data_IF_756447596928
#
_entry.id   IF_756447596928
#
_cell.length_a   1.000
_cell.length_b   1.000
_cell.length_c   1.000
_cell.angle_alpha   90.00
_cell.angle_beta   90.00
_cell.angle_gamma   90.00
#
_symmetry.space_group_name_H-M   'P 1'
#
loop_
_entity.id
_entity.type
_entity.pdbx_description
1 polymer ?
#
# COMPACT_ATOMS: atom_id res chain seq x y z
N UNK A 1 -1.81 -22.15 -9.06
CA UNK A 1 -1.98 -20.83 -10.23
C UNK A 1 -1.78 -19.57 -9.11
N UNK A 2 -0.85 -18.70 -9.20
CA UNK A 2 -0.59 -17.51 -8.43
C UNK A 2 -1.29 -16.69 -9.48
N UNK A 3 -2.56 -15.97 -8.44
CA UNK A 3 -3.65 -15.22 -8.73
C UNK A 3 -3.01 -13.93 -8.59
N UNK A 4 -3.11 -13.22 -9.77
CA UNK A 4 -2.78 -11.54 -9.24
C UNK A 4 -4.04 -11.01 -9.06
N UNK A 5 -4.07 -10.22 -8.20
CA UNK A 5 -5.06 -9.03 -7.84
C UNK A 5 -4.93 -7.88 -8.56
N UNK A 6 -5.64 -7.19 -9.62
CA UNK A 6 -5.58 -5.82 -9.69
C UNK A 6 -7.08 -4.77 -8.89
N UNK A 7 -6.43 -3.66 -8.61
CA UNK A 7 -7.36 -2.65 -8.85
C UNK A 7 -6.57 -1.45 -8.93
N UNK A 8 -8.32 -0.70 -8.74
CA UNK A 8 -8.19 0.40 -9.83
C UNK A 8 -8.61 1.66 -8.62
N UNK A 9 -8.45 2.56 -8.41
CA UNK A 9 -8.42 3.18 -7.76
C UNK A 9 -8.61 4.59 -8.35
N UNK A 10 -9.42 5.75 -8.05
CA UNK A 10 -9.22 7.21 -8.16
C UNK A 10 -8.00 8.08 -7.77
N UNK A 11 -7.74 7.60 -6.87
CA UNK A 11 -6.76 8.56 -5.61
C UNK A 11 -6.01 7.40 -5.00
N UNK A 12 -5.04 8.49 -4.22
CA UNK A 12 -4.40 7.66 -3.36
C UNK A 12 -4.32 8.79 -2.21
N UNK A 13 -4.21 8.15 -0.61
CA UNK A 13 -3.91 9.55 0.91
C UNK A 13 -2.86 8.85 1.74
N UNK A 14 -1.93 9.62 1.72
CA UNK A 14 -1.11 9.25 2.63
C UNK A 14 -1.04 10.02 4.10
N UNK A 15 -1.15 9.60 5.17
CA UNK A 15 -1.34 9.76 6.48
C UNK A 15 -0.05 9.42 7.08
N UNK A 16 0.60 10.32 7.62
CA UNK A 16 1.71 10.22 8.79
C UNK A 16 1.48 11.14 10.12
N UNK A 17 1.91 10.10 10.94
CA UNK A 17 1.29 11.41 12.41
C UNK A 17 2.16 10.23 14.08
N UNK A 18 2.96 10.76 14.15
CA UNK A 18 4.50 11.01 14.78
C UNK A 18 4.94 9.75 14.32
N UNK A 19 5.00 8.60 15.19
CA UNK A 19 5.70 7.28 14.58
C UNK A 19 4.63 6.21 13.36
N UNK A 20 3.15 6.54 13.39
CA UNK A 20 2.37 5.88 12.68
C UNK A 20 2.16 6.23 10.88
N UNK A 21 2.47 5.11 10.21
CA UNK A 21 2.32 5.80 9.14
C UNK A 21 1.03 5.08 7.69
N UNK A 22 0.56 5.63 6.86
CA UNK A 22 -0.48 5.45 6.31
C UNK A 22 -0.55 5.26 5.17
N UNK A 23 -0.66 4.54 4.10
CA UNK A 23 -1.05 4.50 2.56
C UNK A 23 -2.35 4.17 2.38
N UNK A 24 -3.47 5.16 1.86
CA UNK A 24 -5.12 4.26 1.48
C UNK A 24 -5.14 4.82 0.19
N UNK A 25 -5.15 3.38 -0.87
CA UNK A 25 -5.80 3.58 -1.92
C UNK A 25 -7.38 3.70 -2.24
N UNK A 26 -8.15 4.37 -2.92
CA UNK A 26 -9.45 4.62 -2.88
C UNK A 26 -10.22 5.33 -3.96
N UNK A 27 -11.58 5.60 -4.00
CA UNK A 27 -12.37 6.20 -4.83
C UNK A 27 -13.30 7.37 -4.15
N UNK A 28 -13.29 7.86 -2.96
CA UNK A 28 -13.42 9.18 -2.51
C UNK A 28 -13.57 8.99 -1.02
N UNK A 29 -13.81 7.60 -0.21
CA UNK A 29 -14.04 7.80 1.10
C UNK A 29 -15.42 8.34 1.52
N UNK A 30 -16.33 8.67 0.68
CA UNK A 30 -17.63 9.06 0.68
C UNK A 30 -18.49 7.80 1.57
N UNK A 31 -18.57 6.69 1.27
CA UNK A 31 -19.18 5.60 1.79
C UNK A 31 -18.43 4.67 2.97
N UNK A 32 -19.07 3.62 3.59
CA UNK A 32 -18.56 2.83 4.27
C UNK A 32 -18.11 1.45 3.39
N UNK A 33 -19.23 0.87 2.54
CA UNK A 33 -18.54 0.68 1.66
C UNK A 33 -17.98 0.19 0.19
N UNK A 34 -17.02 1.61 0.31
CA UNK A 34 -16.11 1.73 -0.29
C UNK A 34 -15.17 0.97 -1.12
N UNK A 35 -14.79 0.53 -1.56
CA UNK A 35 -13.62 -0.41 -2.02
C UNK A 35 -12.27 0.42 -1.92
N UNK A 36 -11.44 -0.32 -0.99
CA UNK A 36 -9.95 0.14 -1.14
C UNK A 36 -9.06 -0.91 -0.79
N UNK A 37 -8.14 0.00 -1.13
CA UNK A 37 -6.42 -0.54 -0.56
C UNK A 37 -5.78 -0.06 0.20
N UNK A 38 -5.31 -0.65 1.85
CA UNK A 38 -4.45 -0.07 2.81
C UNK A 38 -3.24 -0.35 3.27
N UNK A 39 -2.43 0.81 3.50
CA UNK A 39 -0.88 -0.14 3.82
C UNK A 39 -0.86 0.66 4.59
N UNK A 40 -0.75 0.19 6.62
CA UNK A 40 -0.21 0.85 7.57
C UNK A 40 1.18 0.32 8.05
N UNK A 41 1.76 1.16 8.95
CA UNK A 41 3.13 0.76 9.94
C UNK A 41 3.00 1.73 10.82
N UNK A 42 3.71 0.94 11.77
CA UNK A 42 4.00 1.73 13.54
C UNK A 42 5.04 1.74 14.53
N UNK A 43 5.91 2.25 14.47
CA UNK A 43 7.15 1.94 14.82
C UNK A 43 7.76 2.79 16.09
N UNK A 44 6.37 2.25 17.12
CA UNK A 44 6.45 2.43 18.73
C UNK A 44 7.15 1.16 19.03
N UNK A 45 7.11 0.45 18.58
CA UNK A 45 8.23 -0.77 18.83
C UNK A 45 8.84 -1.17 17.37
N UNK A 46 9.73 -1.82 17.53
CA UNK A 46 10.22 -2.67 15.63
C UNK A 46 9.80 -3.58 15.89
N UNK A 47 8.85 -3.48 15.03
CA UNK A 47 7.94 -4.85 14.33
C UNK A 47 8.67 -5.16 13.28
N UNK A 48 10.33 -4.87 12.50
CA UNK A 48 10.88 -5.65 11.96
C UNK A 48 10.72 -5.84 10.64
N UNK A 49 9.77 -4.61 10.20
CA UNK A 49 9.65 -3.81 8.62
C UNK A 49 8.22 -4.77 8.25
N UNK A 50 7.42 -5.15 9.17
CA UNK A 50 5.94 -5.78 8.87
C UNK A 50 5.41 -4.50 8.61
N UNK A 51 4.51 -4.81 7.58
CA UNK A 51 3.29 -4.16 7.60
C UNK A 51 1.77 -4.56 7.98
N UNK A 52 1.16 -4.05 8.11
CA UNK A 52 -0.62 -4.42 8.07
C UNK A 52 -0.97 -4.08 6.97
N UNK A 53 -1.25 -5.09 5.78
CA UNK A 53 -2.49 -4.58 4.89
C UNK A 53 -3.44 -4.80 5.03
N UNK A 54 -4.43 -3.97 4.48
CA UNK A 54 -5.97 -4.14 4.97
C UNK A 54 -6.62 -4.41 3.63
N UNK A 55 -7.68 -4.32 3.23
CA UNK A 55 -8.72 -4.10 1.79
C UNK A 55 -10.03 -4.66 2.13
N UNK A 56 -11.08 -4.13 1.20
CA UNK A 56 -12.39 -4.32 1.15
C UNK A 56 -12.42 -5.83 1.05
N UNK A 57 -11.67 -6.24 0.55
CA UNK A 57 -11.46 -7.70 0.19
C UNK A 57 -10.84 -8.52 1.24
N UNK A 58 -11.49 -9.33 2.25
CA UNK A 58 -11.06 -9.86 3.73
C UNK A 58 -9.57 -10.99 3.42
N UNK A 59 -9.76 -11.74 2.03
CA UNK A 59 -8.99 -12.47 2.08
C UNK A 59 -7.93 -11.95 2.07
N UNK A 60 -7.24 -10.60 1.55
CA UNK A 60 -6.07 -9.09 1.33
C UNK A 60 -5.66 -8.98 2.43
N UNK A 61 -6.53 -9.45 4.40
CA UNK A 61 -5.82 -8.64 5.11
C UNK A 61 -5.17 -9.39 5.98
N UNK A 62 -3.62 -9.25 5.92
CA UNK A 62 -2.37 -9.79 6.92
C UNK A 62 -1.85 -8.82 7.48
N UNK A 63 -1.20 -9.52 8.82
CA UNK A 63 0.43 -8.29 8.77
C UNK A 63 1.65 -9.08 8.53
N UNK A 64 2.16 -8.65 7.49
CA UNK A 64 3.77 -9.07 7.11
C UNK A 64 4.28 -8.16 6.42
N UNK A 65 5.49 -9.10 6.09
CA UNK A 65 6.49 -7.88 5.63
C UNK A 65 6.34 -8.24 3.84
N UNK A 66 6.35 -6.61 3.25
CA UNK A 66 6.38 -6.73 1.77
C UNK A 66 7.63 -7.64 1.41
N UNK A 67 7.31 -8.31 0.66
CA UNK A 67 8.23 -9.19 -0.47
C UNK A 67 8.78 -8.72 -1.53
N UNK A 68 8.02 -7.62 -2.28
CA UNK A 68 8.52 -6.80 -3.18
C UNK A 68 7.69 -5.66 -3.30
N UNK A 69 8.09 -4.28 -3.38
CA UNK A 69 7.45 -2.96 -3.92
C UNK A 69 8.10 -2.07 -5.16
N UNK A 70 7.33 -1.83 -6.36
CA UNK A 70 7.39 -1.24 -7.26
C UNK A 70 6.28 -0.15 -7.63
N UNK A 71 6.86 0.75 -7.60
CA UNK A 71 6.22 2.27 -7.49
C UNK A 71 6.24 2.87 -9.11
N UNK A 72 5.22 3.03 -9.70
CA UNK A 72 5.54 4.12 -10.52
C UNK A 72 4.31 5.28 -10.83
N UNK A 73 4.18 6.30 -11.54
CA UNK A 73 3.63 7.22 -11.43
C UNK A 73 2.58 7.22 -11.29
N UNK A 74 1.35 6.09 -11.87
CA UNK A 74 0.31 5.94 -11.57
C UNK A 74 -0.14 4.07 -11.23
N UNK A 75 1.18 3.64 -10.92
CA UNK A 75 1.19 2.28 -10.39
C UNK A 75 1.73 1.60 -8.84
N UNK A 76 1.37 0.78 -8.23
CA UNK A 76 1.92 0.10 -6.79
C UNK A 76 2.11 -1.48 -7.65
N UNK A 77 3.14 -2.05 -7.58
CA UNK A 77 2.44 -3.39 -7.71
C UNK A 77 3.30 -4.18 -6.29
N UNK A 78 2.67 -4.54 -5.44
CA UNK A 78 3.04 -5.04 -4.12
C UNK A 78 3.05 -6.73 -3.88
N UNK A 79 4.21 -7.19 -3.48
CA UNK A 79 3.66 -8.78 -3.28
C UNK A 79 4.26 -8.91 -1.69
N UNK A 80 3.46 -9.70 -0.60
CA UNK A 80 3.49 -10.08 0.87
C UNK A 80 2.40 -11.10 0.89
N UNK A 81 2.70 -12.00 2.03
CA UNK A 81 2.22 -13.18 2.62
C UNK A 81 3.43 -13.62 2.63
N UNK A 82 3.73 -14.56 4.24
CA UNK A 82 4.24 -15.41 4.21
C UNK A 82 3.86 -17.00 4.27
N UNK A 83 2.64 -17.06 4.52
CA UNK A 83 1.83 -18.36 4.00
C UNK A 83 1.03 -18.48 2.30
N UNK A 84 0.39 -17.55 2.33
CA UNK A 84 -0.05 -17.49 1.25
C UNK A 84 0.06 -15.84 0.34
N UNK A 85 1.05 -16.29 -0.15
CA UNK A 85 1.52 -15.24 -1.43
C UNK A 85 0.47 -14.46 -2.31
N UNK A 86 0.38 -13.07 -2.01
CA UNK A 86 -0.13 -12.42 -2.44
C UNK A 86 0.00 -11.21 -3.24
N UNK A 87 0.10 -11.48 -4.67
CA UNK A 87 0.57 -10.52 -5.76
C UNK A 87 -0.43 -9.27 -6.04
N UNK A 88 -0.18 -7.93 -5.69
CA UNK A 88 -1.45 -6.77 -6.15
C UNK A 88 -0.88 -5.53 -6.91
N UNK A 89 -2.14 -5.51 -7.75
CA UNK A 89 -1.40 -4.60 -8.87
C UNK A 89 -2.82 -3.08 -8.70
N UNK A 90 -2.24 -2.22 -7.99
CA UNK A 90 -3.22 -1.16 -7.88
C UNK A 90 -3.02 0.10 -9.05
N UNK A 91 -3.95 0.15 -9.99
CA UNK A 91 -4.05 1.48 -10.45
C UNK A 91 -3.79 3.09 -9.53
N UNK A 92 -3.53 3.92 -9.88
CA UNK A 92 -4.11 5.30 -9.04
C UNK A 92 -3.98 6.42 -9.72
N UNK A 93 -4.59 7.55 -9.64
CA UNK A 93 -4.00 8.82 -10.23
C UNK A 93 -3.70 9.88 -8.77
N UNK A 94 -2.74 10.75 -9.08
CA UNK A 94 -1.72 11.38 -8.13
C UNK A 94 -1.08 12.55 -8.94
N UNK A 95 -1.35 13.56 -8.51
CA UNK A 95 -0.47 14.82 -8.60
C UNK A 95 1.07 14.32 -8.86
N UNK A 96 1.99 15.72 -9.14
CA UNK A 96 3.49 15.27 -9.02
C UNK A 96 3.98 15.51 -7.59
N UNK A 97 3.17 16.45 -6.36
CA UNK A 97 3.62 16.73 -5.23
C UNK A 97 3.07 15.49 -4.22
N UNK A 98 1.83 15.10 -4.94
CA UNK A 98 1.23 13.74 -4.17
C UNK A 98 2.06 12.58 -4.47
N UNK A 99 2.43 12.37 -5.64
CA UNK A 99 3.72 11.66 -6.03
C UNK A 99 4.73 11.01 -5.16
N UNK A 100 5.23 12.78 -5.08
CA UNK A 100 6.78 12.43 -3.92
C UNK A 100 6.46 12.28 -2.61
N UNK A 101 5.11 12.49 -2.13
CA UNK A 101 4.47 12.36 -0.59
C UNK A 101 4.68 10.87 -0.74
N UNK A 102 4.05 10.37 -1.47
CA UNK A 102 3.76 9.10 -1.32
C UNK A 102 4.97 7.88 -1.76
N UNK A 103 5.90 8.42 -2.41
CA UNK A 103 7.19 7.97 -2.97
C UNK A 103 7.78 7.94 -1.45
N UNK A 104 8.30 8.93 -0.84
CA UNK A 104 8.84 9.17 -0.12
C UNK A 104 8.07 8.37 1.57
N UNK A 105 6.56 8.17 1.46
CA UNK A 105 6.37 7.70 2.94
C UNK A 105 6.29 5.64 2.54
N UNK A 106 6.10 5.52 1.19
CA UNK A 106 6.39 4.11 1.20
C UNK A 106 7.94 3.83 1.43
N UNK A 107 8.83 4.58 1.15
CA UNK A 107 10.33 4.20 1.31
C UNK A 107 10.69 4.17 2.64
N UNK A 108 9.81 4.81 3.66
CA UNK A 108 10.33 4.93 5.22
C UNK A 108 9.51 3.73 5.22
N UNK A 109 8.03 3.36 5.09
CA UNK A 109 7.96 2.22 5.63
C UNK A 109 7.96 0.63 5.05
N UNK A 110 8.70 0.86 3.71
CA UNK A 110 9.05 -0.33 2.95
C UNK A 110 10.57 0.27 2.39
N UNK A 111 11.69 0.13 2.92
CA UNK A 111 13.01 0.37 2.27
C UNK A 111 12.80 0.16 1.18
N UNK A 112 12.55 -1.49 0.78
CA UNK A 112 12.89 -2.16 -0.25
C UNK A 112 12.10 -1.77 -1.74
N UNK A 113 11.71 -0.60 -1.60
CA UNK A 113 10.50 -0.29 -2.41
C UNK A 113 11.49 0.76 -3.47
N UNK A 114 11.26 -0.17 -4.96
CA UNK A 114 11.53 0.97 -6.13
C UNK A 114 10.45 1.48 -6.46
N UNK A 115 11.39 2.63 -6.92
CA UNK A 115 10.64 4.04 -7.87
C UNK A 115 11.18 3.96 -9.47
N UNK A 116 9.95 3.28 -10.76
CA UNK A 116 10.70 4.23 -11.73
C UNK A 116 9.57 5.13 -12.01
N UNK A 117 9.74 6.28 -12.31
CA UNK A 117 9.44 7.33 -13.01
C UNK A 117 9.35 7.46 -14.43
#
# INVERSE_FOLDING_TARGET
MKMKICFKFETVSVTVSGDYYQVMFHDGLDTVDEPYFMIQTQFEFPDGGVCYFESHKENLIEHSRAKSVLLTTNKLRLSYGEEQHRDVEIEFNVDGAGFQELASTLKEMIPETKIEV
#
